data_IF_645930810620
#
_entry.id   IF_645930810620
#
_cell.length_a   1.000
_cell.length_b   1.000
_cell.length_c   1.000
_cell.angle_alpha   90.00
_cell.angle_beta   90.00
_cell.angle_gamma   90.00
#
_symmetry.space_group_name_H-M   'P 1'
#
loop_
_entity.id
_entity.type
_entity.pdbx_description
1 polymer ?
#
# COMPACT_ATOMS: atom_id res chain seq x y z
N UNK A 1 5.50 12.41 -9.47
CA UNK A 1 5.55 12.96 -8.12
C UNK A 1 5.91 11.79 -7.10
N UNK A 2 6.32 10.45 -7.52
CA UNK A 2 6.83 9.88 -6.87
C UNK A 2 8.20 9.43 -6.79
N UNK A 3 9.09 9.03 -5.28
CA UNK A 3 10.70 8.57 -5.47
C UNK A 3 10.90 8.17 -6.38
N UNK A 4 11.76 8.58 -7.46
CA UNK A 4 12.73 7.42 -7.93
C UNK A 4 14.26 8.16 -8.73
N UNK A 5 14.75 7.33 -9.54
CA UNK A 5 16.11 8.05 -10.07
C UNK A 5 16.75 7.05 -9.37
N UNK A 6 16.74 5.96 -8.37
CA UNK A 6 18.00 5.53 -8.09
C UNK A 6 17.58 3.82 -7.88
N UNK A 7 18.35 2.86 -7.88
CA UNK A 7 18.29 1.45 -8.34
C UNK A 7 17.07 0.92 -7.82
N UNK A 8 16.85 1.53 -6.35
CA UNK A 8 16.02 1.55 -4.97
C UNK A 8 14.96 1.85 -4.88
N UNK A 9 14.45 3.14 -5.67
CA UNK A 9 13.46 3.77 -5.49
C UNK A 9 12.27 3.88 -7.05
N UNK A 10 11.08 3.80 -6.57
CA UNK A 10 10.09 3.88 -7.39
C UNK A 10 8.93 3.13 -7.08
N UNK A 11 7.91 2.95 -7.86
CA UNK A 11 6.21 2.01 -7.16
C UNK A 11 7.03 0.91 -7.71
N UNK A 12 6.66 0.42 -6.62
CA UNK A 12 6.46 -1.21 -6.20
C UNK A 12 5.76 -2.09 -6.69
N UNK A 13 4.18 -1.01 -6.31
CA UNK A 13 2.26 -1.80 -6.36
C UNK A 13 1.76 -1.01 -6.94
N UNK A 14 0.28 -1.12 -8.09
CA UNK A 14 -0.43 -0.56 -7.68
C UNK A 14 -2.24 -1.18 -7.69
N UNK A 15 -2.53 -0.95 -7.38
CA UNK A 15 -4.29 -1.47 -7.31
C UNK A 15 -5.31 -0.46 -7.48
N UNK A 16 -6.34 -1.33 -8.11
CA UNK A 16 -7.16 -0.49 -8.88
C UNK A 16 -8.46 -0.56 -8.16
N UNK A 17 -9.33 0.22 -7.58
CA UNK A 17 -10.71 -0.04 -7.13
C UNK A 17 -11.60 -0.53 -7.78
N UNK A 18 -11.69 0.27 -9.02
CA UNK A 18 -12.51 0.38 -10.36
C UNK A 18 -11.83 1.28 -11.35
N UNK A 19 -12.65 1.06 -12.66
CA UNK A 19 -11.61 1.76 -13.56
C UNK A 19 -10.97 3.43 -13.40
N UNK A 20 -11.54 3.84 -12.62
CA UNK A 20 -10.70 5.47 -12.17
C UNK A 20 -10.17 5.80 -10.96
N UNK A 21 -10.74 4.54 -9.75
CA UNK A 21 -9.85 4.93 -8.70
C UNK A 21 -8.71 4.19 -8.77
N UNK A 22 -7.58 4.28 -8.46
CA UNK A 22 -6.17 3.67 -8.11
C UNK A 22 -5.31 4.08 -6.69
N UNK A 23 -4.58 3.48 -6.32
CA UNK A 23 -3.65 3.40 -5.53
C UNK A 23 -2.09 3.27 -5.66
N UNK A 24 -0.90 3.72 -6.06
CA UNK A 24 0.17 3.03 -5.86
C UNK A 24 0.96 3.81 -4.99
N UNK A 25 2.12 2.52 -4.87
CA UNK A 25 2.92 2.35 -3.46
C UNK A 25 4.32 2.27 -3.65
N UNK A 26 5.58 2.67 -2.87
CA UNK A 26 6.70 2.15 -3.43
C UNK A 26 8.05 3.10 -1.93
N UNK A 27 8.56 3.65 -2.66
CA UNK A 27 9.56 4.19 -1.85
C UNK A 27 11.10 3.77 -1.85
N UNK A 28 12.05 3.75 -1.34
CA UNK A 28 13.45 3.26 -1.67
C UNK A 28 13.33 2.33 -0.19
N UNK A 29 13.54 1.42 -0.74
CA UNK A 29 13.59 -0.48 0.34
C UNK A 29 14.77 -0.54 1.25
N UNK A 30 15.60 0.72 0.37
CA UNK A 30 17.02 0.83 1.18
C UNK A 30 16.75 1.97 2.78
N UNK A 31 15.83 2.46 2.33
CA UNK A 31 15.29 3.61 3.36
C UNK A 31 13.95 3.50 3.93
N UNK A 32 13.42 2.32 4.19
CA UNK A 32 12.16 2.28 4.29
C UNK A 32 11.35 3.18 5.68
N UNK A 33 11.93 3.78 6.21
CA UNK A 33 11.35 4.94 7.40
C UNK A 33 10.76 6.43 6.74
N UNK A 34 11.89 6.55 5.34
CA UNK A 34 11.03 7.70 4.40
C UNK A 34 9.44 7.52 4.00
N UNK A 35 8.62 8.29 4.84
CA UNK A 35 7.57 8.00 4.42
C UNK A 35 6.82 9.68 3.32
N UNK A 36 7.56 10.18 2.54
CA UNK A 36 7.44 11.23 1.54
C UNK A 36 7.54 10.59 0.48
N UNK A 37 6.90 11.32 -0.98
CA UNK A 37 6.86 11.00 -2.20
C UNK A 37 6.66 9.42 -2.54
N UNK A 38 6.39 8.50 -1.38
CA UNK A 38 6.14 7.51 -2.30
C UNK A 38 4.79 6.32 -2.08
N UNK A 39 3.68 7.58 -1.98
CA UNK A 39 2.00 7.33 -2.37
C UNK A 39 1.71 8.44 -3.33
N UNK A 40 1.00 7.59 -4.37
CA UNK A 40 0.48 8.92 -4.82
C UNK A 40 -1.28 7.83 -5.45
N UNK A 41 -2.11 8.81 -5.99
CA UNK A 41 -3.35 8.11 -6.22
C UNK A 41 -3.60 8.99 -7.63
N UNK A 42 -4.81 7.87 -8.21
CA UNK A 42 -5.55 8.47 -8.89
C UNK A 42 -7.27 8.29 -9.16
N UNK A 43 -7.39 9.24 -9.32
CA UNK A 43 -9.10 9.47 -9.88
C UNK A 43 -9.94 9.29 -11.40
N UNK A 44 -8.69 9.58 -11.96
CA UNK A 44 -9.49 9.49 -13.53
C UNK A 44 -8.90 8.07 -14.43
N UNK A 45 -8.23 7.27 -13.71
CA UNK A 45 -8.26 6.14 -14.62
C UNK A 45 -6.56 5.96 -14.60
N UNK A 46 -5.73 6.51 -14.29
CA UNK A 46 -4.00 6.84 -14.37
C UNK A 46 -3.65 7.74 -15.27
N UNK A 47 -4.93 8.47 -15.58
CA UNK A 47 -4.35 10.08 -16.74
C UNK A 47 -3.64 10.87 -15.71
N UNK A 48 -3.63 11.49 -14.50
CA UNK A 48 -3.31 12.39 -13.81
C UNK A 48 -2.64 11.20 -12.45
N UNK A 49 -1.86 11.45 -11.54
CA UNK A 49 -1.62 11.13 -10.16
C UNK A 49 -0.71 12.43 -9.26
N UNK A 50 -1.62 11.75 -8.12
CA UNK A 50 -1.00 12.64 -7.25
C UNK A 50 -0.50 12.00 -6.11
N UNK A 51 0.54 13.47 -5.40
CA UNK A 51 0.83 12.45 -4.29
C UNK A 51 0.74 12.56 -3.03
N UNK A 52 0.27 11.65 -1.95
CA UNK A 52 -1.06 11.86 -0.94
C UNK A 52 -0.27 11.13 0.00
N UNK A 53 -0.63 11.47 1.30
CA UNK A 53 -0.13 11.15 2.67
C UNK A 53 1.37 11.06 2.52
N UNK A 54 1.62 12.50 2.41
CA UNK A 54 3.17 12.51 2.66
C UNK A 54 3.58 12.32 4.36
N UNK A 55 4.58 12.14 4.73
CA UNK A 55 4.73 12.35 6.07
C UNK A 55 3.43 11.54 7.30
N UNK A 56 2.98 10.48 6.76
CA UNK A 56 2.18 9.70 7.10
C UNK A 56 2.20 8.68 7.51
N UNK A 57 3.74 8.50 8.77
CA UNK A 57 3.90 7.03 9.50
C UNK A 57 3.75 5.98 8.31
N UNK A 58 3.76 5.94 7.18
CA UNK A 58 3.98 4.76 6.28
C UNK A 58 5.09 5.39 4.94
N UNK A 59 6.65 4.67 5.39
CA UNK A 59 7.06 4.21 4.52
C UNK A 59 7.48 3.56 3.41
N UNK A 60 8.05 2.58 3.29
CA UNK A 60 8.62 1.75 2.07
C UNK A 60 7.70 1.05 2.32
N UNK A 61 6.74 0.25 1.20
CA UNK A 61 5.58 -0.66 0.86
C UNK A 61 5.99 -1.26 -0.08
N UNK A 62 6.01 -3.02 -0.09
CA UNK A 62 5.97 -3.29 -1.41
C UNK A 62 4.35 -3.81 -2.00
N UNK A 63 3.70 -3.91 -1.53
CA UNK A 63 2.34 -4.23 -1.92
C UNK A 63 1.10 -3.26 -1.23
N UNK A 64 0.11 -3.00 -2.12
CA UNK A 64 -0.91 -2.30 -1.82
C UNK A 64 -1.96 -3.37 -2.34
N UNK A 65 -3.15 -2.80 -1.74
CA UNK A 65 -4.62 -3.35 -2.30
C UNK A 65 -5.84 -3.31 -1.44
N UNK A 66 -6.56 -2.86 -2.15
CA UNK A 66 -8.04 -2.40 -1.76
C UNK A 66 -8.60 -3.24 -1.35
N UNK A 67 -9.52 -3.21 0.06
CA UNK A 67 -10.36 -4.13 0.55
C UNK A 67 -11.81 -4.53 -0.56
N UNK A 68 -11.69 -5.65 -1.07
CA UNK A 68 -13.27 -5.28 -1.61
C UNK A 68 -14.36 -4.90 -0.80
N UNK A 69 -15.17 -4.79 -1.92
CA UNK A 69 -16.82 -3.73 -1.70
C UNK A 69 -16.22 -3.11 -0.72
N UNK A 70 -15.51 -1.78 -0.09
CA UNK A 70 -15.15 -1.22 0.34
C UNK A 70 -15.99 0.46 -0.30
N UNK A 71 -15.60 0.32 -1.43
CA UNK A 71 -15.64 1.41 -2.41
C UNK A 71 -15.05 2.30 -2.45
N UNK A 72 -13.90 1.59 -2.38
CA UNK A 72 -12.29 2.46 -2.80
C UNK A 72 -11.49 3.30 -1.26
N UNK A 73 -12.55 2.97 -0.30
CA UNK A 73 -12.14 3.77 0.98
C UNK A 73 -11.50 2.90 2.05
N UNK A 74 -11.29 1.30 1.84
CA UNK A 74 -10.34 0.65 2.85
C UNK A 74 -8.88 0.06 1.98
N UNK A 75 -7.97 -0.04 2.86
CA UNK A 75 -6.76 -0.32 1.67
C UNK A 75 -5.80 -0.86 2.56
N UNK A 76 -5.07 -2.08 2.25
CA UNK A 76 -3.79 -2.15 3.07
C UNK A 76 -2.51 -2.57 2.23
N UNK A 77 -1.62 -2.37 3.16
CA UNK A 77 -0.85 -2.47 2.85
C UNK A 77 0.58 -3.02 3.13
N UNK A 78 1.56 -3.97 2.70
CA UNK A 78 2.84 -4.53 3.50
C UNK A 78 3.74 -4.53 3.05
N UNK A 79 4.52 -4.83 3.84
CA UNK A 79 6.25 -4.72 3.25
C UNK A 79 6.94 -5.20 4.27
N UNK A 80 8.78 -5.79 4.17
CA UNK A 80 9.21 -6.34 5.10
C UNK A 80 9.12 -5.79 6.45
N UNK A 81 9.01 -4.56 6.41
CA UNK A 81 8.88 -3.60 7.95
C UNK A 81 7.33 -3.52 8.54
N UNK A 82 6.19 -4.28 8.01
CA UNK A 82 5.06 -3.88 8.54
C UNK A 82 3.88 -3.85 7.93
N UNK A 83 2.88 -4.25 8.29
CA UNK A 83 1.57 -3.88 7.92
C UNK A 83 0.52 -2.68 8.26
N UNK A 84 0.04 -2.32 7.59
CA UNK A 84 -1.02 -0.54 7.80
C UNK A 84 -2.12 -0.92 7.11
N UNK A 85 -2.56 0.27 7.52
CA UNK A 85 -4.45 -0.43 7.03
C UNK A 85 -4.85 1.01 7.15
N UNK A 86 -5.74 1.68 5.70
CA UNK A 86 -6.19 3.09 6.03
C UNK A 86 -7.66 2.90 5.36
N UNK A 87 -8.67 3.52 5.95
CA UNK A 87 -9.75 3.53 6.69
C UNK A 87 -10.66 4.90 5.28
N UNK A 88 -9.89 5.78 5.04
CA UNK A 88 -10.24 6.70 4.48
C UNK A 88 -9.11 7.24 3.23
N UNK A 89 -9.28 5.88 2.21
CA UNK A 89 -8.66 6.29 0.96
C UNK A 89 -7.14 5.99 0.43
N UNK A 90 -6.42 5.71 1.87
CA UNK A 90 -5.09 5.96 1.80
C UNK A 90 -4.54 7.97 2.19
N UNK A 91 -5.57 8.40 2.32
CA UNK A 91 -4.70 9.64 3.36
C UNK A 91 -4.45 9.80 4.36
N UNK A 92 -4.71 8.61 5.40
CA UNK A 92 -4.02 8.56 6.63
C UNK A 92 -4.06 6.83 6.63
N UNK A 93 -2.61 6.23 7.33
CA UNK A 93 -2.09 5.27 7.49
C UNK A 93 -2.70 4.48 9.13
N UNK A 94 -3.10 3.71 9.53
CA UNK A 94 -2.53 2.97 10.88
C UNK A 94 -1.80 1.53 10.75
N UNK A 95 -0.74 1.95 11.69
CA UNK A 95 0.66 0.59 11.42
C UNK A 95 -0.50 -0.79 12.71
N UNK A 96 -0.69 -1.73 11.72
CA UNK A 96 -0.77 -2.69 12.39
C UNK A 96 0.00 -3.76 13.45
N UNK A 97 1.16 -3.77 12.36
CA UNK A 97 1.92 -5.12 12.76
C UNK A 97 3.47 -4.54 12.32
N UNK A 98 4.38 -4.95 13.06
CA UNK A 98 5.76 -4.89 12.68
C UNK A 98 6.02 -6.11 12.00
N UNK A 99 5.50 -7.31 11.76
CA UNK A 99 5.90 -8.51 11.06
C UNK A 99 5.75 -8.27 9.67
N UNK A 100 6.77 -8.37 9.03
CA UNK A 100 7.39 -7.91 7.53
C UNK A 100 6.89 -9.10 6.25
N UNK A 101 6.27 -8.61 5.11
CA UNK A 101 5.69 -9.55 4.02
C UNK A 101 5.99 -8.93 2.62
N UNK A 102 5.92 -9.64 1.44
CA UNK A 102 6.22 -9.16 0.30
C UNK A 102 5.38 -8.62 -0.68
N UNK A 103 3.80 -9.81 -0.40
CA UNK A 103 3.13 -9.23 -1.01
C UNK A 103 1.54 -9.58 -0.06
N UNK A 104 0.11 -8.76 -0.67
CA UNK A 104 -1.10 -9.67 0.25
C UNK A 104 -1.99 -9.69 -1.19
N UNK A 105 -2.70 -10.61 -0.65
CA UNK A 105 -4.07 -10.81 -1.62
C UNK A 105 -5.32 -10.50 -0.47
N UNK A 106 -6.34 -10.47 -1.30
CA UNK A 106 -7.88 -10.29 -0.59
C UNK A 106 -8.52 -11.96 -0.88
N UNK A 107 -9.07 -13.12 -0.21
CA UNK A 107 -9.84 -13.84 -0.37
C UNK A 107 -11.45 -13.29 -0.77
N UNK A 108 -11.62 -12.48 -0.21
CA UNK A 108 -13.75 -11.44 -0.06
C UNK A 108 -12.69 -10.20 0.95
N UNK A 109 -13.91 -9.74 1.38
CA UNK A 109 -13.71 -8.27 2.04
C UNK A 109 -13.31 -8.37 3.46
N UNK A 110 -13.34 -9.26 4.17
CA UNK A 110 -12.91 -9.58 5.72
C UNK A 110 -11.37 -10.85 5.67
N UNK A 111 -10.92 -11.56 4.75
CA UNK A 111 -9.92 -12.55 4.62
C UNK A 111 -8.79 -11.90 3.72
N UNK A 112 -7.85 -12.05 4.20
CA UNK A 112 -6.63 -11.83 3.47
C UNK A 112 -5.28 -12.75 3.94
N UNK A 113 -4.98 -13.52 2.38
CA UNK A 113 -3.20 -14.05 2.65
C UNK A 113 -2.28 -13.00 2.55
N UNK A 114 -1.01 -12.98 3.40
CA UNK A 114 -0.11 -12.22 3.08
C UNK A 114 1.46 -13.36 3.21
N UNK A 115 2.55 -12.96 2.31
CA UNK A 115 3.26 -13.86 2.03
C UNK A 115 4.71 -13.46 1.90
N UNK A 116 5.77 -13.77 1.86
CA UNK A 116 7.15 -12.82 1.89
C UNK A 116 8.16 -13.60 3.36
N UNK A 117 9.74 -13.46 3.42
CA UNK A 117 10.06 -13.70 4.54
C UNK A 117 10.05 -14.28 5.13
N UNK A 118 9.71 -15.56 4.34
CA UNK A 118 9.83 -17.35 4.60
C UNK A 118 8.42 -17.52 5.36
N UNK A 119 7.23 -17.17 5.36
CA UNK A 119 6.11 -16.93 6.05
C UNK A 119 4.56 -17.09 4.96
N UNK A 120 3.71 -17.60 5.52
CA UNK A 120 2.35 -17.38 4.94
C UNK A 120 1.25 -17.19 6.04
N UNK A 121 1.01 -15.80 6.10
CA UNK A 121 -0.23 -15.56 7.06
C UNK A 121 -1.56 -15.23 6.89
N UNK A 122 -2.57 -15.84 7.68
CA UNK A 122 -3.87 -15.27 6.95
C UNK A 122 -4.17 -13.90 7.95
N UNK A 123 -4.79 -13.26 7.59
CA UNK A 123 -5.64 -12.02 7.92
C UNK A 123 -7.32 -11.86 8.33
N UNK A 124 -7.66 -11.84 8.96
CA UNK A 124 -8.99 -12.01 9.59
C UNK A 124 -9.65 -10.28 9.86
N UNK A 125 -10.32 -9.83 9.42
CA UNK A 125 -10.94 -8.27 9.81
C UNK A 125 -12.29 -8.53 9.99
N UNK A 126 -12.69 -8.00 10.99
CA UNK A 126 -14.24 -7.77 11.73
C UNK A 126 -14.43 -6.63 11.99
#
# INVERSE_FOLDING_TARGET
PILQGESTTGIFSIDFYDKNNGYAIGGDYTKPEIDSLNKIITRDGGKTWKTIANNNNLGYRSCVQYFPNSNGKKLLAVGFNGVDYSSDSGLNWKHLSDDGYYTVRFLNDTTAYAAGNGKISQFIFK
#
